data_IF_847234695026
#
_entry.id   IF_847234695026
#
_cell.length_a   1.000
_cell.length_b   1.000
_cell.length_c   1.000
_cell.angle_alpha   90.00
_cell.angle_beta   90.00
_cell.angle_gamma   90.00
#
_symmetry.space_group_name_H-M   'P 1'
#
loop_
_entity.id
_entity.type
_entity.pdbx_description
1 polymer ?
#
# COMPACT_ATOMS: atom_id res chain seq x y z
N UNK A 1 -10.46 23.66 8.69
CA UNK A 1 -10.19 24.57 8.01
C UNK A 1 -9.06 24.64 6.79
N UNK A 2 -9.58 24.72 5.80
CA UNK A 2 -8.43 24.78 4.67
C UNK A 2 -7.61 25.84 4.13
N UNK A 3 -6.27 25.89 5.05
CA UNK A 3 -5.21 26.80 4.37
C UNK A 3 -4.67 26.18 2.65
N UNK A 4 -5.58 27.04 1.62
CA UNK A 4 -4.88 26.48 0.29
C UNK A 4 -4.10 28.29 0.47
N UNK A 5 -3.14 27.77 -0.24
CA UNK A 5 -1.94 28.69 -0.62
C UNK A 5 -2.95 29.28 -2.29
N UNK A 6 -2.54 30.70 -1.34
CA UNK A 6 -3.20 31.14 -2.69
C UNK A 6 -2.34 32.14 -3.03
N UNK A 7 -1.22 32.55 -2.97
CA UNK A 7 -0.36 33.49 -3.45
C UNK A 7 1.16 33.04 -3.66
N UNK A 8 1.97 33.93 -4.58
CA UNK A 8 3.57 33.89 -3.69
C UNK A 8 4.09 34.66 -2.85
N UNK A 9 3.28 35.16 -1.93
CA UNK A 9 3.68 35.86 -0.63
C UNK A 9 3.52 34.87 0.46
N UNK A 10 3.09 33.51 0.00
CA UNK A 10 3.07 32.72 1.07
C UNK A 10 4.22 31.15 1.29
N UNK A 11 5.26 31.55 0.44
CA UNK A 11 6.65 31.10 0.21
C UNK A 11 7.05 31.56 1.37
N UNK A 12 7.91 30.09 1.69
CA UNK A 12 9.59 30.90 2.79
C UNK A 12 10.65 31.39 2.31
N UNK A 13 11.08 32.02 2.77
CA UNK A 13 11.98 33.15 2.69
C UNK A 13 13.57 32.20 2.16
N UNK A 14 13.32 31.39 0.64
CA UNK A 14 14.28 29.95 0.75
C UNK A 14 15.09 30.72 -0.39
N UNK A 15 16.63 30.77 -0.23
CA UNK A 15 17.40 31.78 -1.44
C UNK A 15 18.20 30.54 -2.26
N UNK A 16 17.86 30.70 -3.77
CA UNK A 16 18.65 29.97 -4.26
C UNK A 16 17.96 28.58 -5.42
N UNK A 17 18.83 27.83 -5.78
CA UNK A 17 17.85 26.53 -6.85
C UNK A 17 16.42 26.13 -6.40
N UNK A 18 16.19 26.29 -4.90
CA UNK A 18 15.18 25.74 -4.54
C UNK A 18 14.05 26.38 -4.78
N UNK A 19 13.99 27.76 -4.67
CA UNK A 19 13.31 29.08 -4.62
C UNK A 19 13.00 28.73 -6.55
N UNK A 20 13.84 28.81 -7.50
CA UNK A 20 14.02 28.66 -8.98
C UNK A 20 12.93 27.41 -8.94
N UNK A 21 13.16 26.18 -8.30
CA UNK A 21 12.39 24.71 -8.87
C UNK A 21 10.80 25.31 -8.94
N UNK A 22 10.65 25.86 -7.33
CA UNK A 22 9.63 26.31 -6.73
C UNK A 22 8.72 27.18 -7.55
N UNK A 23 9.70 28.17 -8.09
CA UNK A 23 8.90 29.24 -8.78
C UNK A 23 8.46 28.81 -10.46
N UNK A 24 8.97 27.68 -10.92
CA UNK A 24 8.67 27.01 -12.06
C UNK A 24 7.60 26.01 -12.03
N UNK A 25 7.57 25.88 -10.87
CA UNK A 25 6.10 24.60 -10.71
C UNK A 25 5.22 25.48 -10.03
N UNK A 26 5.60 26.54 -9.86
CA UNK A 26 3.72 27.29 -9.55
C UNK A 26 3.46 28.25 -10.76
N UNK A 27 4.41 28.61 -11.66
CA UNK A 27 4.38 29.88 -12.77
C UNK A 27 4.17 29.13 -14.36
N UNK A 28 4.08 27.99 -14.36
CA UNK A 28 3.96 26.94 -15.79
C UNK A 28 3.13 25.74 -15.77
N UNK A 29 2.70 25.41 -14.46
CA UNK A 29 1.85 24.19 -14.47
C UNK A 29 3.36 23.59 -13.98
N UNK A 30 2.88 21.66 -13.84
CA UNK A 30 3.74 20.84 -13.44
C UNK A 30 4.76 20.59 -14.53
N UNK A 31 6.04 20.92 -14.74
CA UNK A 31 6.70 20.57 -15.85
C UNK A 31 6.86 19.00 -15.42
N UNK A 32 7.12 18.45 -16.54
CA UNK A 32 7.25 16.98 -16.72
C UNK A 32 8.69 16.80 -16.10
N UNK A 33 8.30 16.15 -14.94
CA UNK A 33 9.54 15.64 -13.67
C UNK A 33 9.87 14.77 -14.32
N UNK A 34 11.31 14.01 -14.43
CA UNK A 34 12.34 12.72 -14.32
C UNK A 34 12.17 12.30 -12.87
N UNK A 35 11.24 10.90 -12.79
CA UNK A 35 11.14 10.56 -11.20
C UNK A 35 11.92 9.12 -11.41
N UNK A 36 12.64 8.76 -10.47
CA UNK A 36 13.02 7.40 -10.48
C UNK A 36 12.44 6.87 -8.93
N UNK A 37 12.13 5.93 -9.23
CA UNK A 37 11.36 4.62 -8.00
C UNK A 37 12.16 3.66 -8.13
N UNK A 38 12.92 3.47 -6.76
CA UNK A 38 13.98 1.93 -6.41
C UNK A 38 12.74 1.35 -6.00
N UNK A 39 12.31 -0.25 -6.23
CA UNK A 39 11.58 -1.04 -5.32
C UNK A 39 11.92 -2.53 -5.42
N UNK A 40 12.11 -2.80 -4.19
CA UNK A 40 12.67 -4.67 -4.06
C UNK A 40 11.61 -5.66 -4.26
N UNK A 41 10.32 -4.54 -4.28
CA UNK A 41 8.93 -5.18 -4.61
C UNK A 41 8.69 -4.71 -6.13
N UNK A 42 8.81 -5.49 -6.94
CA UNK A 42 8.21 -4.95 -8.47
C UNK A 42 8.07 -6.25 -8.91
N UNK A 43 6.94 -6.16 -10.46
CA UNK A 43 7.02 -7.53 -11.35
C UNK A 43 8.37 -8.71 -10.94
N UNK A 44 7.55 -9.70 -11.62
CA UNK A 44 6.71 -10.49 -11.25
C UNK A 44 5.93 -10.55 -10.57
N UNK A 45 6.52 -9.93 -9.10
CA UNK A 45 5.58 -10.05 -7.49
C UNK A 45 3.93 -9.15 -7.96
N UNK A 46 3.11 -10.22 -7.06
CA UNK A 46 1.88 -9.95 -7.23
C UNK A 46 1.43 -9.33 -5.86
N UNK A 47 1.25 -8.17 -5.47
CA UNK A 47 1.20 -7.80 -4.09
C UNK A 47 0.54 -5.84 -3.57
N UNK A 48 0.43 -5.42 -2.87
CA UNK A 48 0.29 -4.42 -2.32
C UNK A 48 0.72 -3.37 -3.13
N UNK A 49 1.80 -3.31 -2.99
CA UNK A 49 3.02 -2.26 -2.88
C UNK A 49 3.00 -2.40 -4.62
N UNK A 50 3.27 -3.48 -5.03
CA UNK A 50 3.40 -3.78 -6.72
C UNK A 50 2.37 -2.55 -7.29
N UNK A 51 0.87 -3.33 -6.96
CA UNK A 51 -0.04 -2.60 -7.08
C UNK A 51 -0.10 -1.06 -7.44
N UNK A 52 0.18 -0.75 -5.84
CA UNK A 52 0.18 0.63 -5.16
C UNK A 52 1.24 1.85 -6.17
N UNK A 53 2.28 1.05 -6.52
CA UNK A 53 3.49 1.32 -7.63
C UNK A 53 2.92 1.44 -8.88
N UNK A 54 2.53 0.73 -9.45
CA UNK A 54 2.08 0.56 -10.81
C UNK A 54 1.16 1.47 -11.30
N UNK A 55 -0.37 1.62 -10.57
CA UNK A 55 -1.09 2.66 -10.49
C UNK A 55 -0.43 4.24 -10.33
N UNK A 56 0.25 4.28 -9.65
CA UNK A 56 0.79 5.57 -9.58
C UNK A 56 1.37 5.75 -10.65
N UNK A 57 2.52 5.10 -11.12
CA UNK A 57 3.67 5.03 -11.93
C UNK A 57 2.36 5.76 -13.29
N UNK A 58 1.00 4.75 -13.25
CA UNK A 58 0.80 5.00 -14.37
C UNK A 58 -0.08 6.47 -14.69
N UNK A 59 -0.41 6.88 -13.49
CA UNK A 59 -1.13 8.56 -13.32
C UNK A 59 -0.42 9.31 -13.22
N UNK A 60 0.80 9.21 -12.94
CA UNK A 60 1.91 10.22 -13.09
C UNK A 60 2.27 10.19 -14.89
N UNK A 61 2.51 9.03 -15.20
CA UNK A 61 2.56 9.54 -17.05
C UNK A 61 1.34 9.76 -17.34
N UNK A 62 0.00 10.00 -17.16
CA UNK A 62 -1.24 10.43 -17.15
C UNK A 62 -0.92 11.92 -17.10
N UNK A 63 -0.06 12.42 -16.01
CA UNK A 63 0.17 13.96 -15.95
C UNK A 63 1.18 14.48 -16.76
N UNK A 64 2.24 13.93 -17.74
CA UNK A 64 3.39 13.99 -18.53
C UNK A 64 4.56 13.59 -17.66
N UNK A 65 4.61 12.92 -16.62
CA UNK A 65 6.01 12.59 -16.11
C UNK A 65 6.28 11.80 -16.29
N UNK A 66 8.06 11.51 -16.69
CA UNK A 66 8.74 10.39 -17.12
C UNK A 66 8.90 10.00 -15.61
N UNK A 67 8.89 8.84 -15.59
CA UNK A 67 8.56 8.30 -14.61
C UNK A 67 9.14 6.34 -14.71
N UNK A 68 10.48 6.00 -14.33
CA UNK A 68 11.15 4.77 -14.18
C UNK A 68 11.05 4.24 -12.82
N UNK A 69 10.72 2.74 -13.24
CA UNK A 69 10.70 1.64 -11.98
C UNK A 69 11.89 0.48 -12.20
N UNK A 70 12.64 0.82 -11.39
CA UNK A 70 13.91 -0.09 -11.01
C UNK A 70 13.53 -1.18 -9.82
N UNK A 71 13.20 -2.54 -10.30
CA UNK A 71 12.79 -3.72 -9.58
C UNK A 71 14.00 -4.67 -9.71
N UNK A 72 13.70 -5.80 -9.10
CA UNK A 72 14.81 -6.91 -9.13
C UNK A 72 15.09 -7.53 -10.20
N UNK A 73 14.07 -7.46 -11.36
CA UNK A 73 14.16 -7.53 -12.51
C UNK A 73 15.12 -7.47 -13.48
N UNK A 74 16.13 -6.38 -13.25
CA UNK A 74 17.22 -6.25 -14.18
C UNK A 74 18.24 -6.41 -13.36
N UNK A 75 18.63 -7.54 -12.64
CA UNK A 75 19.37 -8.07 -11.53
C UNK A 75 19.34 -9.12 -11.25
N UNK A 76 21.24 -9.68 -11.06
CA UNK A 76 20.90 -10.96 -10.64
C UNK A 76 20.08 -11.07 -9.29
N UNK A 77 19.81 -12.14 -9.10
CA UNK A 77 18.58 -12.39 -7.97
C UNK A 77 19.08 -13.95 -7.33
N UNK A 78 18.79 -13.95 -6.10
CA UNK A 78 18.24 -14.90 -5.04
C UNK A 78 17.50 -15.11 -4.57
N UNK A 79 16.48 -16.23 -4.30
CA UNK A 79 14.96 -16.20 -3.83
C UNK A 79 15.00 -15.81 -2.27
N UNK A 80 14.41 -15.37 -1.58
CA UNK A 80 14.26 -14.61 -0.31
C UNK A 80 14.27 -15.86 0.54
N UNK A 81 15.19 -16.45 1.69
CA UNK A 81 14.86 -17.68 2.24
C UNK A 81 13.73 -18.30 2.93
N UNK A 82 13.03 -16.98 3.37
CA UNK A 82 11.51 -17.19 4.07
C UNK A 82 10.19 -16.92 2.97
N UNK A 83 10.35 -16.11 1.82
CA UNK A 83 9.48 -15.97 0.45
C UNK A 83 10.51 -16.33 -1.01
N UNK A 84 10.60 -17.44 -1.09
CA UNK A 84 11.40 -17.64 -2.24
C UNK A 84 10.48 -16.83 -3.38
N UNK A 85 9.43 -16.32 -3.39
CA UNK A 85 8.63 -15.16 -4.65
C UNK A 85 8.86 -13.82 -4.62
N UNK A 86 9.71 -13.39 -3.62
CA UNK A 86 10.27 -12.41 -3.30
C UNK A 86 11.96 -12.46 -3.77
N UNK A 87 12.16 -11.86 -4.64
CA UNK A 87 13.73 -11.66 -5.20
C UNK A 87 14.63 -10.80 -4.70
N UNK A 88 15.65 -11.23 -4.12
CA UNK A 88 16.57 -10.18 -3.58
C UNK A 88 18.02 -9.92 -4.36
N UNK A 89 17.91 -8.78 -5.22
CA UNK A 89 19.58 -8.38 -5.95
C UNK A 89 20.58 -8.61 -5.32
N UNK A 90 21.51 -9.23 -5.99
CA UNK A 90 22.96 -9.44 -5.79
C UNK A 90 23.54 -8.64 -5.87
N UNK A 91 24.25 -7.83 -4.89
CA UNK A 91 25.73 -6.88 -5.29
C UNK A 91 25.11 -5.71 -6.37
N UNK A 92 23.75 -5.20 -5.79
CA UNK A 92 23.01 -4.66 -7.28
C UNK A 92 24.18 -2.75 -7.23
N UNK A 93 24.84 -2.68 -6.23
CA UNK A 93 24.99 -1.13 -6.59
C UNK A 93 25.42 -0.98 -7.58
N UNK A 94 27.12 -1.11 -8.31
CA UNK A 94 27.66 -0.79 -9.63
C UNK A 94 26.35 -0.16 -10.74
N UNK A 95 26.07 -1.44 -11.20
CA UNK A 95 25.09 -1.71 -12.24
C UNK A 95 23.71 -0.11 -11.33
N UNK A 96 22.91 -0.06 -10.51
CA UNK A 96 22.55 0.78 -9.92
C UNK A 96 22.56 2.59 -10.48
N UNK A 97 23.94 2.42 -10.14
CA UNK A 97 24.55 3.33 -9.73
C UNK A 97 24.44 4.06 -11.50
N UNK A 98 24.81 3.07 -12.55
CA UNK A 98 24.93 3.24 -13.80
C UNK A 98 23.31 4.21 -14.16
N UNK A 99 22.59 3.21 -14.09
CA UNK A 99 21.37 3.30 -14.18
C UNK A 99 20.55 4.77 -13.93
N UNK A 100 20.86 5.02 -12.34
CA UNK A 100 20.48 6.72 -11.90
C UNK A 100 20.94 7.71 -12.64
N UNK A 101 22.54 7.76 -12.96
CA UNK A 101 22.89 8.01 -13.39
C UNK A 101 22.97 8.92 -15.13
N UNK A 102 22.35 7.72 -15.87
CA UNK A 102 21.89 7.48 -16.95
C UNK A 102 20.59 8.13 -17.43
N UNK A 103 19.87 7.68 -16.12
CA UNK A 103 18.14 8.04 -16.39
C UNK A 103 18.33 9.65 -15.59
N UNK A 104 19.41 9.92 -15.22
CA UNK A 104 19.41 11.38 -14.74
C UNK A 104 18.01 12.51 -13.98
N UNK A 105 17.31 11.59 -12.80
CA UNK A 105 16.28 11.94 -12.02
C UNK A 105 16.11 13.43 -11.47
N UNK A 106 15.05 13.98 -11.34
CA UNK A 106 14.66 15.19 -11.07
C UNK A 106 14.51 14.95 -9.64
N UNK A 107 13.20 13.61 -9.04
CA UNK A 107 13.60 13.29 -8.02
C UNK A 107 13.88 11.58 -7.77
N UNK A 108 14.19 11.72 -6.55
CA UNK A 108 14.42 9.76 -6.06
C UNK A 108 13.77 9.59 -5.24
N UNK A 109 12.87 8.47 -5.57
CA UNK A 109 12.09 7.74 -4.28
C UNK A 109 12.65 6.69 -4.01
N UNK A 110 12.52 6.09 -3.17
CA UNK A 110 13.07 4.09 -2.62
C UNK A 110 12.17 3.76 -1.64
N UNK A 111 11.51 3.09 -2.57
CA UNK A 111 9.96 2.57 -2.20
C UNK A 111 9.97 1.14 -0.92
N UNK A 112 10.99 0.77 -0.64
CA UNK A 112 11.21 -0.68 0.06
C UNK A 112 12.76 -0.48 0.49
N UNK A 113 12.93 -1.19 1.71
CA UNK A 113 14.87 -1.06 2.49
C UNK A 113 14.92 -2.18 2.12
N UNK A 114 15.17 -3.16 0.88
CA UNK A 114 15.71 -4.51 0.61
C UNK A 114 17.34 -3.69 -0.17
N UNK A 115 17.81 -4.83 -0.31
CA UNK A 115 18.91 -4.70 -1.55
C UNK A 115 19.46 -3.55 -2.42
N UNK A 116 18.83 -3.32 -3.07
CA UNK A 116 18.36 -1.71 -3.92
C UNK A 116 18.06 -0.82 -3.47
N UNK A 117 16.94 -0.59 -2.62
CA UNK A 117 16.90 0.41 -1.55
C UNK A 117 17.91 1.14 -1.17
N UNK A 118 18.73 0.16 0.11
CA UNK A 118 20.44 0.11 0.46
C UNK A 118 21.09 0.73 -0.49
N UNK A 119 21.30 -0.13 -1.76
CA UNK A 119 22.34 0.48 -2.96
C UNK A 119 22.10 1.68 -3.16
N UNK A 120 20.36 2.09 -3.63
CA UNK A 120 20.21 3.97 -3.78
C UNK A 120 20.82 4.57 -2.32
N UNK A 121 20.11 4.25 -1.15
CA UNK A 121 20.71 5.32 -0.37
C UNK A 121 21.63 5.34 -0.24
N UNK A 122 22.96 4.32 -0.01
CA UNK A 122 24.10 5.02 -0.27
C UNK A 122 24.78 5.58 -1.29
N UNK A 123 23.95 5.64 -2.62
CA UNK A 123 23.99 6.22 -3.47
C UNK A 123 23.99 7.86 -3.17
N UNK A 124 22.63 7.77 -2.87
CA UNK A 124 22.35 9.32 -2.60
C UNK A 124 23.32 9.84 -1.43
N UNK A 125 23.64 9.46 -0.37
CA UNK A 125 24.27 10.05 0.56
C UNK A 125 25.47 10.03 0.10
N UNK A 126 26.05 9.37 -0.38
CA UNK A 126 27.87 9.75 -0.59
C UNK A 126 27.54 10.83 -1.78
N UNK A 127 26.39 11.05 -2.50
CA UNK A 127 26.20 12.06 -3.16
C UNK A 127 25.97 13.55 -2.79
N UNK A 128 25.16 13.25 -0.88
CA UNK A 128 24.67 14.55 -1.14
C UNK A 128 23.69 15.28 -1.43
N UNK A 129 22.56 13.81 -2.36
CA UNK A 129 21.40 13.94 -2.72
C UNK A 129 19.93 13.68 -2.13
N UNK A 130 19.08 14.42 -2.09
CA UNK A 130 17.83 14.49 -1.17
C UNK A 130 16.87 13.16 -1.94
N UNK A 131 16.39 12.43 -0.51
CA UNK A 131 15.38 11.12 -1.37
C UNK A 131 14.37 11.04 -0.72
N UNK A 132 13.19 10.73 -0.91
CA UNK A 132 12.32 10.41 -0.32
C UNK A 132 12.28 8.57 0.14
N UNK A 133 11.31 8.34 0.59
CA UNK A 133 10.96 6.61 1.16
C UNK A 133 9.99 6.34 1.01
N UNK A 134 8.95 5.45 1.27
CA UNK A 134 7.38 4.88 1.82
C UNK A 134 7.91 3.90 2.31
N UNK A 135 6.92 3.83 3.66
CA UNK A 135 6.44 2.39 4.75
C UNK A 135 5.50 1.73 4.31
N UNK A 136 5.80 0.96 3.48
CA UNK A 136 4.64 0.23 2.45
C UNK A 136 4.24 -1.17 3.45
N UNK A 137 5.43 -1.57 4.53
CA UNK A 137 5.06 -3.26 4.97
C UNK A 137 5.51 -3.44 6.45
N UNK A 138 4.79 -3.68 7.22
CA UNK A 138 5.30 -4.26 9.00
C UNK A 138 6.67 -4.72 9.03
N UNK A 139 7.70 -5.06 8.35
CA UNK A 139 8.45 -5.98 8.29
C UNK A 139 8.86 -6.36 9.41
N UNK A 140 9.19 -5.81 10.01
CA UNK A 140 9.60 -6.01 11.52
C UNK A 140 8.50 -7.23 11.95
N UNK A 141 7.60 -6.87 11.91
CA UNK A 141 6.53 -8.02 12.66
C UNK A 141 6.54 -9.23 11.84
N UNK A 142 6.68 -9.47 10.81
CA UNK A 142 6.80 -10.16 9.33
C UNK A 142 8.02 -11.30 9.91
N UNK A 143 9.24 -10.74 9.92
CA UNK A 143 10.30 -11.08 10.51
C UNK A 143 9.97 -11.85 11.83
N UNK A 144 9.65 -11.38 12.90
CA UNK A 144 9.50 -11.33 14.40
C UNK A 144 8.43 -12.78 14.14
N UNK A 145 7.84 -12.88 13.86
CA UNK A 145 6.96 -13.99 13.50
C UNK A 145 7.08 -15.20 12.90
N UNK A 146 8.76 -15.05 12.10
CA UNK A 146 9.07 -16.36 11.44
C UNK A 146 10.29 -16.91 12.25
N UNK A 147 10.71 -15.56 12.61
CA UNK A 147 12.30 -16.23 13.16
C UNK A 147 12.62 -15.82 14.47
N UNK A 148 11.60 -15.19 15.19
CA UNK A 148 11.56 -14.64 16.68
C UNK A 148 12.39 -13.40 16.74
N UNK A 149 12.82 -12.73 15.78
CA UNK A 149 13.70 -11.51 16.05
C UNK A 149 13.19 -10.43 16.24
N UNK A 150 13.51 -9.64 17.49
CA UNK A 150 13.12 -8.82 18.24
C UNK A 150 12.87 -7.33 17.02
N UNK A 151 11.47 -6.98 17.34
CA UNK A 151 10.89 -6.17 16.80
C UNK A 151 11.97 -4.56 16.61
N UNK A 152 11.88 -4.52 17.53
CA UNK A 152 12.80 -3.46 18.25
C UNK A 152 14.32 -3.16 17.77
N UNK A 153 15.08 -4.18 17.08
CA UNK A 153 16.34 -4.09 16.57
C UNK A 153 16.19 -3.65 14.95
N UNK A 154 14.35 -4.46 14.38
CA UNK A 154 14.38 -4.11 13.10
C UNK A 154 14.19 -2.82 12.83
N UNK A 155 13.21 -1.87 14.14
CA UNK A 155 12.40 -0.94 13.81
C UNK A 155 13.73 0.05 13.83
N UNK A 156 14.84 -0.44 14.92
CA UNK A 156 16.22 0.94 14.38
C UNK A 156 17.09 0.98 13.70
N UNK A 157 16.61 -0.29 12.79
CA UNK A 157 17.76 -0.38 11.19
C UNK A 157 16.86 0.21 10.77
N UNK A 158 15.34 0.22 10.31
CA UNK A 158 13.95 0.89 9.69
C UNK A 158 14.49 2.44 9.86
N UNK A 159 14.63 2.70 11.17
CA UNK A 159 14.69 4.37 11.60
C UNK A 159 15.77 5.00 10.73
N UNK A 160 17.21 4.38 10.90
CA UNK A 160 18.17 4.44 10.05
C UNK A 160 17.84 4.89 8.69
N UNK A 161 17.34 4.09 8.04
CA UNK A 161 17.08 3.66 6.54
C UNK A 161 16.27 5.15 6.57
N UNK A 162 15.06 5.35 6.71
CA UNK A 162 14.15 6.21 6.56
C UNK A 162 14.36 7.76 7.02
N UNK A 163 14.97 7.70 7.64
CA UNK A 163 15.41 8.90 8.64
C UNK A 163 16.94 9.57 8.01
N UNK A 164 17.21 8.75 7.08
CA UNK A 164 18.02 9.16 6.32
C UNK A 164 17.82 10.41 4.75
N UNK A 165 16.51 9.58 4.71
CA UNK A 165 15.68 10.54 3.35
C UNK A 165 15.23 12.03 4.02
N UNK A 166 14.18 12.60 3.02
CA UNK A 166 13.90 14.13 3.48
C UNK A 166 12.45 13.89 3.21
N UNK A 167 12.13 13.01 3.24
CA UNK A 167 10.36 12.10 3.45
C UNK A 167 10.28 11.06 3.63
N UNK A 168 9.70 10.57 4.64
CA UNK A 168 8.86 9.66 4.47
C UNK A 168 7.12 9.20 4.83
N UNK A 169 7.01 8.17 3.64
CA UNK A 169 5.09 8.33 3.23
C UNK A 169 4.91 7.08 3.73
N UNK A 170 3.55 7.38 4.39
CA UNK A 170 3.11 7.07 5.46
C UNK A 170 1.25 6.59 5.13
N UNK A 171 0.55 5.27 4.87
CA UNK A 171 -0.45 5.27 4.18
C UNK A 171 -1.35 6.16 5.00
N UNK A 172 -1.52 5.70 6.39
CA UNK A 172 -2.59 6.58 7.49
C UNK A 172 -2.01 7.12 8.68
N UNK A 173 -3.25 7.56 9.43
CA UNK A 173 -3.02 8.39 10.31
C UNK A 173 -2.36 7.70 11.57
N UNK A 174 -3.38 6.79 12.07
CA UNK A 174 -2.92 5.85 12.74
C UNK A 174 -0.99 5.07 13.03
N UNK A 175 -0.95 4.95 11.52
CA UNK A 175 0.39 4.53 11.20
C UNK A 175 1.55 5.80 11.48
N UNK A 176 1.12 6.83 10.80
CA UNK A 176 2.24 8.08 11.47
C UNK A 176 2.35 8.15 12.50
N UNK A 177 0.99 8.17 13.66
CA UNK A 177 1.57 8.85 14.63
C UNK A 177 2.10 7.11 15.51
N UNK A 178 2.45 5.86 15.34
CA UNK A 178 2.98 5.21 15.67
C UNK A 178 4.54 5.17 15.18
N UNK A 179 4.13 5.65 14.09
CA UNK A 179 5.89 5.76 13.29
C UNK A 179 6.24 6.89 14.03
N UNK A 180 5.81 7.99 14.31
CA UNK A 180 5.91 9.20 15.55
C UNK A 180 6.48 8.91 16.53
N UNK A 181 5.90 8.41 17.60
CA UNK A 181 6.45 7.95 18.82
C UNK A 181 7.65 6.66 18.53
N UNK A 182 8.20 5.88 17.42
CA UNK A 182 8.94 4.97 17.28
C UNK A 182 10.27 6.14 17.13
N UNK A 183 9.91 7.25 16.84
CA UNK A 183 11.14 8.40 16.21
C UNK A 183 11.46 8.18 14.58
N UNK A 184 10.67 8.00 14.16
CA UNK A 184 10.79 8.60 12.71
C UNK A 184 10.60 9.77 12.48
N UNK A 185 11.10 10.55 11.52
CA UNK A 185 11.31 11.76 10.94
C UNK A 185 10.31 12.13 9.83
N UNK A 186 9.99 13.05 9.49
CA UNK A 186 9.41 13.89 8.02
C UNK A 186 8.17 12.95 7.76
N UNK A 187 7.48 12.58 8.36
CA UNK A 187 6.83 11.53 8.11
C UNK A 187 5.19 12.66 7.23
N UNK A 188 4.99 11.94 6.01
CA UNK A 188 3.90 12.90 4.78
C UNK A 188 3.06 11.59 4.86
N UNK A 189 1.42 11.93 4.66
CA UNK A 189 0.68 11.41 4.76
C UNK A 189 0.40 10.94 3.16
N UNK A 190 0.51 9.95 3.25
CA UNK A 190 0.09 8.99 1.40
C UNK A 190 -1.11 8.15 1.29
N UNK A 191 -2.25 8.54 1.34
CA UNK A 191 -3.67 7.10 0.73
C UNK A 191 -3.22 6.30 -0.18
N UNK A 192 -4.11 5.74 -0.41
CA UNK A 192 -4.29 4.73 -1.48
C UNK A 192 -5.48 5.02 -2.66
N UNK A 193 -5.45 4.56 -3.44
CA UNK A 193 -6.59 4.77 -4.53
C UNK A 193 -7.48 3.23 -4.51
N UNK A 194 -8.18 3.72 -5.12
CA UNK A 194 -9.20 2.17 -5.59
C UNK A 194 -10.04 2.68 -7.38
N UNK A 195 -9.56 1.74 -8.24
CA UNK A 195 -10.21 1.78 -9.31
C UNK A 195 -11.86 1.56 -9.49
N UNK A 196 -12.67 2.50 -9.41
CA UNK A 196 -13.96 3.17 -8.87
C UNK A 196 -14.58 2.35 -10.55
N UNK A 197 -14.35 2.09 -11.67
CA UNK A 197 -14.80 1.67 -12.73
C UNK A 197 -14.81 0.02 -12.70
N UNK A 198 -13.44 -0.36 -12.15
CA UNK A 198 -13.45 -1.56 -12.46
C UNK A 198 -14.40 -2.30 -10.72
N UNK A 199 -14.20 -1.26 -9.56
CA UNK A 199 -14.53 -1.98 -8.80
C UNK A 199 -16.32 -1.50 -8.30
N UNK A 200 -17.30 -1.71 -8.68
CA UNK A 200 -18.30 -1.26 -8.79
C UNK A 200 -19.73 -2.03 -8.16
N UNK A 201 -20.94 -1.76 -7.72
CA UNK A 201 -21.73 -2.47 -8.01
C UNK A 201 -22.09 -3.07 -8.88
N UNK A 202 -22.67 -4.22 -8.78
CA UNK A 202 -22.84 -5.10 -10.10
C UNK A 202 -23.93 -5.76 -9.54
N UNK A 203 -24.95 -5.90 -10.82
CA UNK A 203 -26.07 -6.98 -10.28
C UNK A 203 -25.44 -8.26 -9.85
N UNK A 204 -26.38 -8.84 -8.16
CA UNK A 204 -25.92 -9.78 -7.80
C UNK A 204 -25.16 -10.84 -8.64
N UNK A 205 -23.52 -10.74 -8.44
CA UNK A 205 -23.02 -12.15 -8.80
C UNK A 205 -23.68 -13.17 -8.09
N UNK A 206 -24.11 -14.48 -8.75
CA UNK A 206 -24.97 -15.49 -7.91
C UNK A 206 -23.23 -16.45 -7.31
N UNK A 207 -23.46 -16.12 -6.60
CA UNK A 207 -22.43 -17.48 -5.77
C UNK A 207 -24.00 -18.45 -5.26
N UNK A 208 -24.31 -19.60 -6.02
CA UNK A 208 -25.36 -20.29 -5.76
C UNK A 208 -24.74 -20.96 -4.41
N UNK A 209 -24.59 -20.21 -3.01
CA UNK A 209 -24.37 -20.38 -2.34
C UNK A 209 -25.98 -20.13 -0.92
N UNK A 210 -25.64 -20.44 0.13
CA UNK A 210 -26.72 -19.77 1.16
C UNK A 210 -25.89 -18.56 1.64
N UNK A 211 -27.53 -17.67 2.26
CA UNK A 211 -26.57 -16.64 2.49
C UNK A 211 -27.06 -16.02 3.51
N UNK A 212 -26.39 -15.09 5.09
CA UNK A 212 -25.37 -14.60 4.04
C UNK A 212 -24.23 -14.95 3.93
N UNK A 213 -23.40 -14.18 2.60
CA UNK A 213 -22.14 -15.06 2.18
C UNK A 213 -20.85 -13.91 3.07
N UNK A 214 -20.47 -14.42 3.79
CA UNK A 214 -18.76 -13.60 4.35
C UNK A 214 -18.19 -14.28 3.38
N UNK A 215 -17.02 -13.23 2.83
CA UNK A 215 -16.01 -13.40 1.85
C UNK A 215 -14.65 -12.49 2.90
N UNK A 216 -13.29 -13.54 2.55
CA UNK A 216 -11.90 -13.11 2.47
C UNK A 216 -11.41 -13.50 1.00
N UNK A 217 -10.78 -12.10 0.90
CA UNK A 217 -10.11 -11.88 0.02
C UNK A 217 -8.59 -11.64 -0.12
N UNK A 218 -7.49 -12.48 -0.25
CA UNK A 218 -6.13 -11.82 -0.28
C UNK A 218 -5.40 -13.12 -0.15
N UNK A 219 -3.93 -12.95 -0.03
CA UNK A 219 -3.03 -14.42 -0.28
C UNK A 219 -3.42 -14.81 1.49
N UNK A 220 -3.63 -16.40 1.20
CA UNK A 220 -4.32 -17.72 2.21
C UNK A 220 -2.25 -17.91 2.56
N UNK A 221 -2.46 -17.18 3.91
CA UNK A 221 -0.77 -17.04 4.61
C UNK A 221 -1.15 -16.84 5.80
N UNK A 222 -0.05 -16.81 7.06
CA UNK A 222 -0.02 -16.95 8.50
C UNK A 222 0.10 -15.72 8.32
N UNK A 223 0.46 -14.28 8.47
CA UNK A 223 0.71 -13.39 8.28
C UNK A 223 -0.74 -12.21 7.85
N UNK A 224 -1.53 -12.56 7.20
CA UNK A 224 -3.06 -12.41 7.23
C UNK A 224 -3.91 -13.05 7.59
N UNK A 225 -3.75 -14.25 8.88
CA UNK A 225 -4.55 -14.61 9.93
C UNK A 225 -5.69 -15.03 9.94
N UNK A 226 -5.76 -16.01 8.30
CA UNK A 226 -7.07 -15.83 7.82
C UNK A 226 -7.54 -17.43 8.62
N UNK A 227 -6.97 -18.13 9.42
CA UNK A 227 -7.24 -18.78 10.61
C UNK A 227 -8.41 -17.60 11.21
N UNK A 228 -8.78 -17.26 11.65
CA UNK A 228 -9.46 -16.21 12.71
C UNK A 228 -10.64 -16.05 11.94
N UNK A 229 -10.54 -15.70 10.16
CA UNK A 229 -12.05 -15.79 9.81
C UNK A 229 -12.53 -17.12 9.76
N UNK A 230 -11.89 -17.94 9.37
CA UNK A 230 -12.26 -19.37 8.71
C UNK A 230 -13.02 -20.26 10.12
N UNK A 231 -12.75 -19.95 11.29
CA UNK A 231 -12.55 -20.64 12.76
C UNK A 231 -14.27 -19.79 13.21
N UNK A 232 -14.72 -18.62 12.47
CA UNK A 232 -15.49 -17.96 13.23
C UNK A 232 -16.94 -19.10 12.82
N UNK A 233 -18.15 -18.99 14.01
CA UNK A 233 -19.37 -19.82 13.79
C UNK A 233 -20.49 -18.29 12.83
N UNK A 234 -20.06 -18.65 11.64
CA UNK A 234 -21.33 -17.77 11.16
C UNK A 234 -22.30 -18.24 10.64
N UNK A 235 -23.64 -17.59 10.06
CA UNK A 235 -24.90 -18.30 9.38
C UNK A 235 -24.27 -18.02 8.28
N UNK A 236 -24.89 -18.91 7.08
CA UNK A 236 -24.76 -18.54 5.52
C UNK A 236 -23.03 -19.75 5.07
N UNK A 237 -23.11 -19.00 4.26
CA UNK A 237 -21.71 -19.50 3.44
C UNK A 237 -20.34 -18.34 3.92
N UNK A 238 -19.48 -19.17 4.25
CA UNK A 238 -17.96 -18.45 4.05
C UNK A 238 -17.33 -19.06 2.60
N UNK A 239 -16.54 -17.69 2.17
CA UNK A 239 -15.90 -17.60 0.94
C UNK A 239 -14.58 -17.50 0.91
N UNK A 240 -13.64 -17.87 0.53
CA UNK A 240 -12.40 -17.34 0.42
C UNK A 240 -11.79 -16.94 -1.38
N UNK A 241 -11.44 -15.97 -1.72
CA UNK A 241 -10.42 -15.75 -2.63
C UNK A 241 -9.91 -15.43 -2.65
N UNK A 242 -8.29 -16.28 -3.23
CA UNK A 242 -6.60 -15.83 -3.36
C UNK A 242 -6.32 -17.33 -2.87
N UNK A 243 -4.99 -17.29 -3.09
CA UNK A 243 -3.91 -18.22 -3.32
C UNK A 243 -3.09 -17.92 -2.18
N UNK A 244 -1.86 -19.13 -1.90
CA UNK A 244 -1.35 -18.84 -1.16
C UNK A 244 -0.61 -20.09 -0.67
N UNK A 245 0.73 -19.86 0.61
CA UNK A 245 0.93 -21.29 0.66
C UNK A 245 0.29 -21.83 1.89
N UNK A 246 -0.64 -21.93 2.91
CA UNK A 246 -1.48 -21.92 3.40
C UNK A 246 -2.76 -23.15 2.59
N UNK A 247 -2.84 -22.84 1.28
CA UNK A 247 -4.30 -22.59 0.87
C UNK A 247 -4.56 -24.28 0.91
N UNK A 248 -3.43 -25.35 0.65
CA UNK A 248 -4.08 -26.47 0.42
C UNK A 248 -4.27 -27.00 1.97
N UNK A 249 -3.52 -26.52 2.93
CA UNK A 249 -4.11 -26.91 4.20
C UNK A 249 -5.59 -26.90 4.81
N UNK A 250 -5.65 -25.18 4.64
CA UNK A 250 -6.62 -24.43 5.09
C UNK A 250 -8.05 -25.35 4.32
N UNK A 251 -8.18 -25.77 3.03
CA UNK A 251 -8.98 -27.01 2.29
C UNK A 251 -9.65 -28.27 3.17
N UNK A 252 -8.44 -28.66 3.64
CA UNK A 252 -8.58 -30.05 4.20
C UNK A 252 -8.66 -29.50 5.37
N UNK A 253 -8.65 -28.68 6.54
CA UNK A 253 -9.55 -28.50 7.54
C UNK A 253 -11.14 -27.82 7.54
N UNK A 254 -11.11 -27.03 6.49
CA UNK A 254 -12.06 -26.51 6.45
C UNK A 254 -13.05 -26.34 4.98
N UNK A 255 -13.59 -27.71 5.49
CA UNK A 255 -14.54 -28.66 3.73
C UNK A 255 -15.55 -27.96 3.81
N UNK A 256 -16.31 -27.19 4.34
CA UNK A 256 -17.26 -26.28 4.25
C UNK A 256 -17.03 -24.66 3.62
N UNK A 257 -15.97 -24.73 3.97
CA UNK A 257 -15.52 -23.24 3.27
C UNK A 257 -15.55 -23.25 1.98
N UNK A 258 -16.23 -22.62 0.94
CA UNK A 258 -15.88 -22.40 -0.76
C UNK A 258 -14.38 -21.76 -0.68
N UNK A 259 -13.71 -22.33 -0.98
CA UNK A 259 -11.95 -21.61 -1.69
C UNK A 259 -12.77 -21.80 -3.24
N UNK A 260 -12.22 -20.16 -4.09
CA UNK A 260 -12.44 -20.51 -5.37
C UNK A 260 -10.99 -20.32 -6.13
N UNK A 261 -9.87 -20.06 -5.18
CA UNK A 261 -8.38 -19.51 -6.17
C UNK A 261 -8.60 -18.34 -5.96
N UNK A 262 -7.48 -17.58 -6.60
CA UNK A 262 -7.33 -16.46 -6.98
C UNK A 262 -7.94 -16.06 -7.92
N UNK A 263 -8.76 -14.40 -7.69
CA UNK A 263 -9.58 -13.86 -9.13
C UNK A 263 -8.81 -12.58 -9.47
N UNK A 264 -8.97 -12.16 -10.68
CA UNK A 264 -8.79 -10.94 -10.92
C UNK A 264 -9.22 -10.44 -11.59
N UNK A 265 -9.15 -8.96 -11.73
CA UNK A 265 -10.33 -7.79 -12.75
C UNK A 265 -11.78 -8.18 -12.63
N UNK A 266 -12.45 -7.95 -13.16
CA UNK A 266 -14.21 -8.18 -13.06
C UNK A 266 -14.23 -9.25 -12.72
N UNK A 267 -13.99 -10.40 -12.29
CA UNK A 267 -14.31 -11.73 -11.56
C UNK A 267 -14.29 -11.73 -10.56
N UNK A 268 -12.99 -10.93 -9.22
CA UNK A 268 -13.26 -10.29 -8.02
C UNK A 268 -13.50 -9.28 -7.90
N UNK A 269 -14.08 -8.42 -8.90
CA UNK A 269 -14.99 -7.53 -8.60
C UNK A 269 -16.56 -7.75 -8.25
N UNK A 270 -16.96 -8.70 -8.78
CA UNK A 270 -18.20 -9.84 -9.19
C UNK A 270 -18.10 -10.76 -7.99
N UNK A 271 -17.15 -10.98 -7.36
CA UNK A 271 -16.95 -11.78 -5.92
C UNK A 271 -16.86 -10.73 -4.95
N UNK A 272 -16.47 -9.34 -4.74
CA UNK A 272 -16.76 -8.60 -3.68
C UNK A 272 -18.29 -8.17 -3.71
N UNK A 273 -18.79 -7.72 -5.32
CA UNK A 273 -20.29 -7.35 -5.60
C UNK A 273 -21.24 -8.48 -4.65
N UNK A 274 -20.95 -9.62 -4.96
CA UNK A 274 -22.04 -10.89 -4.95
C UNK A 274 -21.81 -11.16 -2.94
N UNK A 275 -21.12 -10.57 -2.13
CA UNK A 275 -21.10 -10.84 -1.03
C UNK A 275 -21.63 -9.85 0.01
N UNK A 276 -22.30 -10.34 1.17
CA UNK A 276 -22.73 -9.74 2.19
C UNK A 276 -22.51 -8.55 3.05
N UNK A 277 -21.04 -9.36 3.14
CA UNK A 277 -19.90 -9.03 4.54
C UNK A 277 -18.57 -9.46 3.36
N UNK A 278 -17.37 -8.22 3.53
CA UNK A 278 -15.71 -8.81 3.22
C UNK A 278 -15.65 -8.46 5.03
N UNK A 279 -14.72 -9.92 5.22
CA UNK A 279 -13.71 -10.11 6.46
C UNK A 279 -12.67 -9.88 6.18
N UNK A 280 -11.83 -8.93 7.06
CA UNK A 280 -10.77 -8.52 6.92
C UNK A 280 -10.09 -9.51 8.17
N UNK A 281 -9.52 -10.26 8.31
CA UNK A 281 -8.64 -10.48 9.68
C UNK A 281 -7.23 -10.60 9.70
N UNK A 282 -6.60 -9.76 9.07
CA UNK A 282 -5.27 -9.02 9.21
C UNK A 282 -5.29 -8.38 10.39
N UNK A 283 -3.82 -8.41 11.22
CA UNK A 283 -3.72 -7.93 12.08
C UNK A 283 -2.59 -6.47 12.00
N UNK A 284 -1.59 -7.07 10.35
CA UNK A 284 -0.23 -6.19 10.23
C UNK A 284 -0.54 -5.57 9.00
N UNK A 285 -1.59 -5.11 8.56
CA UNK A 285 -1.70 -4.84 7.43
C UNK A 285 -1.26 -3.07 7.73
N UNK A 286 -0.73 -2.42 6.69
CA UNK A 286 -0.53 -1.18 6.79
C UNK A 286 -2.18 0.02 6.24
N UNK A 287 -2.53 -0.75 5.05
CA UNK A 287 -3.91 -0.15 4.98
C UNK A 287 -4.48 -0.82 4.27
N UNK A 288 -4.55 -1.89 3.70
CA UNK A 288 -5.75 -3.10 3.00
C UNK A 288 -6.16 -2.18 1.76
N UNK A 289 -5.72 -2.27 0.40
CA UNK A 289 -6.73 -1.98 -0.45
C UNK A 289 -7.59 -2.49 -0.91
N UNK A 290 -7.86 -3.92 -0.44
CA UNK A 290 -9.29 -4.67 -0.53
C UNK A 290 -10.01 -4.24 0.47
N UNK A 291 -9.62 -3.59 1.26
CA UNK A 291 -10.97 -3.27 2.14
C UNK A 291 -11.71 -1.96 0.91
N UNK A 292 -10.74 -1.17 0.66
CA UNK A 292 -11.47 0.27 -0.63
C UNK A 292 -12.37 -0.34 -1.71
N UNK A 293 -11.67 -2.49 -2.45
CA UNK A 293 -12.16 -2.66 -3.25
C UNK A 293 -13.10 -3.10 -2.65
N UNK A 294 -14.12 -4.07 -1.67
CA UNK A 294 -14.78 -3.85 -1.08
C UNK A 294 -16.38 -2.90 -0.92
N UNK A 295 -15.49 -1.97 -0.37
CA UNK A 295 -16.64 -1.07 0.00
C UNK A 295 -16.76 -0.07 -1.58
N UNK A 296 -15.84 -0.23 -2.23
CA UNK A 296 -16.25 0.17 -3.96
C UNK A 296 -17.41 -0.41 -4.36
N UNK A 297 -17.30 -1.76 -4.46
CA UNK A 297 -18.15 -3.00 -4.69
C UNK A 297 -19.42 -2.40 -3.98
N UNK A 298 -19.51 -1.64 -3.18
CA UNK A 298 -20.83 -1.44 -2.29
C UNK A 298 -20.86 -2.61 -0.96
N UNK A 299 -19.68 -3.40 -0.70
CA UNK A 299 -19.73 -4.61 0.11
C UNK A 299 -19.19 -3.97 1.65
N UNK A 300 -19.96 -4.06 2.49
CA UNK A 300 -19.45 -3.75 4.08
C UNK A 300 -18.59 -4.72 4.34
N UNK A 301 -17.70 -4.13 4.94
CA UNK A 301 -16.49 -4.62 5.85
C UNK A 301 -16.88 -5.21 7.36
N UNK A 302 -16.16 -5.78 7.51
CA UNK A 302 -16.01 -6.35 9.13
C UNK A 302 -14.60 -6.64 9.40
N UNK A 303 -13.88 -6.37 10.59
CA UNK A 303 -11.96 -6.22 10.82
C UNK A 303 -12.15 -6.01 12.46
N UNK A 304 -10.48 -6.26 12.43
CA UNK A 304 -10.04 -5.99 13.67
C UNK A 304 -9.50 -4.39 14.16
N UNK A 305 -9.98 -3.98 15.23
CA UNK A 305 -9.77 -2.67 15.66
C UNK A 305 -8.15 -2.61 15.34
N UNK A 306 -8.07 -2.44 14.09
CA UNK A 306 -5.86 -1.98 14.17
C UNK A 306 -5.88 -0.85 12.80
N UNK A 307 -4.90 -0.62 12.93
CA UNK A 307 -4.50 0.41 12.06
C UNK A 307 -4.93 0.84 10.59
N UNK A 308 -4.53 -0.39 9.48
CA UNK A 308 -5.46 -0.35 8.75
C UNK A 308 -7.04 0.11 8.49
N UNK A 309 -7.84 -0.56 8.60
CA UNK A 309 -9.19 -0.85 8.72
C UNK A 309 -9.75 -0.17 10.10
N UNK A 310 -8.90 0.89 11.00
CA UNK A 310 -9.54 2.17 11.71
C UNK A 310 -9.28 2.88 10.81
N UNK A 311 -8.53 3.24 10.23
CA UNK A 311 -7.73 4.87 9.18
C UNK A 311 -9.10 4.77 8.34
N UNK A 312 -9.04 3.14 7.22
CA UNK A 312 -10.19 3.30 6.03
C UNK A 312 -11.47 3.44 6.71
N UNK A 313 -12.42 3.16 7.64
CA UNK A 313 -13.42 3.18 8.04
C UNK A 313 -14.05 4.12 9.49
N UNK A 314 -12.77 5.00 9.70
CA UNK A 314 -12.82 6.00 10.89
C UNK A 314 -14.37 6.83 10.88
N UNK A 315 -14.55 7.53 9.75
CA UNK A 315 -15.33 8.35 10.22
C UNK A 315 -17.01 7.96 9.90
N UNK A 316 -16.65 6.39 9.04
CA UNK A 316 -17.87 5.56 8.84
C UNK A 316 -18.40 4.43 9.68
N UNK A 317 -17.52 4.28 10.38
CA UNK A 317 -18.04 2.84 10.82
C UNK A 317 -19.48 2.85 11.86
N UNK A 318 -20.09 1.83 11.72
CA UNK A 318 -20.90 1.41 11.98
C UNK A 318 -22.57 1.57 10.50
N UNK A 319 -21.95 2.85 9.56
CA UNK A 319 -22.66 3.11 7.94
C UNK A 319 -22.01 1.67 7.22
N UNK A 320 -20.63 1.90 7.25
CA UNK A 320 -20.22 1.24 6.07
C UNK A 320 -19.24 -0.32 6.33
N UNK A 321 -19.50 -0.66 7.68
CA UNK A 321 -18.91 -1.83 8.27
C UNK A 321 -18.83 -2.01 9.50
N UNK A 322 -18.15 -2.73 10.19
CA UNK A 322 -17.52 -2.75 11.68
C UNK A 322 -16.04 -3.08 12.47
N UNK A 323 -15.44 -2.64 13.15
CA UNK A 323 -14.37 -2.47 13.19
C UNK A 323 -14.34 -3.69 15.09
N UNK A 324 -13.53 -4.19 15.58
CA UNK A 324 -13.61 -4.60 16.62
C UNK A 324 -12.99 -5.43 17.36
N UNK A 325 -12.73 -6.35 18.77
CA UNK A 325 -11.69 -6.98 19.33
C UNK A 325 -12.50 -8.60 18.64
N UNK A 326 -13.42 -8.59 18.67
CA UNK A 326 -14.42 -9.73 18.43
C UNK A 326 -15.18 -9.49 16.53
N UNK A 327 -14.10 -10.64 15.99
CA UNK A 327 -14.65 -10.23 14.68
C UNK A 327 -15.60 -11.20 14.26
N UNK A 328 -16.45 -11.85 15.24
CA UNK A 328 -17.88 -12.05 14.77
C UNK A 328 -18.81 -11.48 15.02
N UNK A 329 -18.54 -10.44 16.07
CA UNK A 329 -19.28 -9.31 16.41
C UNK A 329 -19.01 -8.75 15.26
N UNK A 330 -18.12 -8.40 14.93
CA UNK A 330 -17.93 -6.99 13.61
C UNK A 330 -18.44 -7.69 12.54
N UNK A 331 -18.70 -9.60 11.91
CA UNK A 331 -18.70 -9.37 10.89
C UNK A 331 -20.80 -9.48 10.85
N UNK A 332 -21.07 -9.83 12.42
CA UNK A 332 -22.97 -9.42 12.34
C UNK A 332 -23.24 -8.20 12.20
N UNK A 333 -22.60 -7.58 13.15
CA UNK A 333 -22.81 -6.05 12.46
C UNK A 333 -23.12 -5.36 11.46
N UNK A 334 -21.81 -6.01 10.18
CA UNK A 334 -21.84 -5.13 9.35
C UNK A 334 -22.52 -5.73 8.05
N UNK A 335 -23.43 -6.85 8.33
CA UNK A 335 -24.68 -7.03 7.75
C UNK A 335 -25.29 -6.20 7.95
N UNK A 336 -25.37 -5.27 8.64
CA UNK A 336 -26.67 -3.93 8.36
C UNK A 336 -26.40 -2.87 8.23
N UNK A 337 -25.32 -2.72 7.55
CA UNK A 337 -24.71 -2.00 6.85
C UNK A 337 -25.09 -1.12 5.58
N UNK A 338 -25.18 0.10 5.26
CA UNK A 338 -25.44 0.54 4.17
C UNK A 338 -24.55 0.53 2.87
N UNK A 339 -24.84 -0.50 1.65
CA UNK A 339 -24.23 -0.60 0.86
C UNK A 339 -23.89 0.49 -0.15
N UNK A 340 -24.98 1.89 0.03
CA UNK A 340 -24.64 2.64 -0.98
C UNK A 340 -23.79 3.64 -0.43
N UNK A 341 -23.76 3.38 1.38
CA UNK A 341 -22.77 4.52 1.98
C UNK A 341 -21.28 4.13 1.51
N UNK A 342 -21.05 2.48 2.00
CA UNK A 342 -20.13 1.97 1.48
C UNK A 342 -19.41 2.55 -0.14
N UNK A 343 -19.87 2.47 -0.89
CA UNK A 343 -19.31 3.22 -2.53
C UNK A 343 -18.98 4.45 -2.03
N UNK A 344 -20.03 5.52 -1.88
CA UNK A 344 -19.90 6.95 -1.82
C UNK A 344 -18.62 6.88 -0.95
N UNK A 345 -18.09 6.11 0.18
CA UNK A 345 -17.15 6.11 0.94
C UNK A 345 -16.15 5.81 0.33
N UNK A 346 -16.21 4.77 -0.46
CA UNK A 346 -14.93 4.88 -1.49
C UNK A 346 -14.37 5.28 -2.73
N UNK A 347 -15.02 6.50 -2.99
CA UNK A 347 -15.35 7.33 -4.13
C UNK A 347 -13.92 8.62 -3.46
N UNK A 348 -13.77 8.72 -2.15
CA UNK A 348 -13.74 9.40 -1.46
C UNK A 348 -11.91 9.25 -1.66
N UNK A 349 -11.58 8.00 -2.04
CA UNK A 349 -10.45 7.47 -2.86
C UNK A 349 -9.60 7.30 -3.80
N UNK A 350 -9.32 8.04 -4.71
CA UNK A 350 -9.05 8.38 -5.92
C UNK A 350 -7.46 8.08 -6.53
N UNK A 351 -6.99 6.93 -7.18
CA UNK A 351 -5.99 7.09 -7.81
C UNK A 351 -5.11 8.23 -8.17
N UNK A 352 -6.07 9.16 -8.83
CA UNK A 352 -5.39 10.29 -9.31
C UNK A 352 -4.84 11.47 -7.84
N UNK A 353 -6.02 11.51 -6.96
CA UNK A 353 -5.22 12.33 -5.68
C UNK A 353 -4.25 11.63 -4.91
N UNK A 354 -4.29 10.14 -5.07
CA UNK A 354 -2.95 9.09 -4.59
C UNK A 354 -1.59 9.73 -5.48
N UNK A 355 -1.67 10.04 -6.45
CA UNK A 355 -0.48 10.29 -7.38
C UNK A 355 -0.31 11.66 -6.87
N UNK A 356 -0.99 12.37 -6.94
CA UNK A 356 -0.62 13.83 -6.98
C UNK A 356 -0.36 14.31 -5.76
N UNK A 357 -1.05 13.91 -4.72
CA UNK A 357 -0.22 13.18 -3.38
C UNK A 357 0.67 12.97 -3.25
N UNK A 358 1.43 12.04 -3.98
CA UNK A 358 3.02 11.19 -3.94
C UNK A 358 4.05 12.31 -4.55
N UNK A 359 3.27 13.21 -5.45
CA UNK A 359 4.17 14.26 -6.45
C UNK A 359 4.28 15.54 -5.07
N UNK A 360 3.65 15.57 -5.00
CA UNK A 360 3.67 17.18 -3.64
C UNK A 360 4.62 16.69 -2.45
N UNK A 361 4.95 15.69 -2.15
CA UNK A 361 5.97 14.73 -1.61
C UNK A 361 7.27 14.65 -1.56
N UNK A 362 7.28 14.22 -3.37
CA UNK A 362 8.65 14.35 -3.66
C UNK A 362 9.28 15.74 -3.38
N UNK A 363 10.85 15.37 -3.25
CA UNK A 363 11.82 16.50 -3.03
C UNK A 363 12.44 16.17 -4.09
N UNK A 364 13.81 17.59 -4.98
CA UNK A 364 14.24 17.53 -5.61
C UNK A 364 15.45 16.78 -5.20
N UNK A 365 16.53 16.28 -6.25
CA UNK A 365 17.46 15.12 -5.85
C UNK A 365 18.36 15.99 -5.27
N UNK A 366 18.49 17.34 -5.92
CA UNK A 366 19.98 18.23 -5.41
C UNK A 366 21.42 17.49 -4.95
N UNK A 367 22.18 18.01 -5.30
CA UNK A 367 23.67 17.63 -4.98
C UNK A 367 24.04 18.04 -6.33
N UNK A 368 25.48 18.26 -6.14
CA UNK A 368 26.23 18.79 -7.35
C UNK A 368 25.91 17.49 -8.31
N UNK A 369 25.53 18.16 -9.52
CA UNK A 369 25.82 17.97 -10.94
C UNK A 369 27.64 17.68 -10.97
N UNK A 370 28.03 16.64 -11.68
CA UNK A 370 30.17 16.37 -11.78
C UNK A 370 30.25 17.64 -12.92
#
# INVERSE_FOLDING_TARGET
MRRGWSSLSDVPTASGPELEYWRRLLAVGPLPARILIISDAWLPQVNGVVRTLQTVVAELHAMGHTVEVVGPDRFLTLPCPTYPDIRLSVAPGRQLNRIIESFAPDALHIATEGPLGQAARGWALRRGCAFTTAFHTRFPEYVNARIGLPTRWLYAWLRRFHNAGQGMMVATQSLRDEMTERGFRQLRPWSRGVDLDLFRPLPACTWNLPRPIFTYVGRVSVEKNIGAFLNLDLPGSKVVVGGGPQLAAQRRTHPAVHFTGPRYGAELAAAYAGSDVFVFPSLTDTFGLVILEALACGTPVAAFDVTGPRDVLADAAGCIGAIGPDLRAAAMAALKADRAACRAHAERFSWRACAEAFLSHLVPLGGHTP
#
